data_IF_660672126888
#
_entry.id   IF_660672126888
#
_cell.length_a   1.000
_cell.length_b   1.000
_cell.length_c   1.000
_cell.angle_alpha   90.00
_cell.angle_beta   90.00
_cell.angle_gamma   90.00
#
_symmetry.space_group_name_H-M   'P 1'
#
loop_
_entity.id
_entity.type
_entity.pdbx_description
1 polymer ?
#
# COMPACT_ATOMS: atom_id res chain seq x y z
N UNK A 1 -32.21 -14.04 10.71
CA UNK A 1 -30.73 -14.53 10.38
C UNK A 1 -30.22 -14.90 9.10
N UNK A 2 -30.02 -14.06 7.89
CA UNK A 2 -29.90 -14.25 6.63
C UNK A 2 -28.45 -14.48 6.50
N UNK A 3 -28.09 -15.90 6.25
CA UNK A 3 -26.95 -16.39 5.47
C UNK A 3 -27.06 -16.16 4.11
N UNK A 4 -25.74 -14.97 3.89
CA UNK A 4 -25.71 -14.63 2.57
C UNK A 4 -24.74 -16.08 2.18
N UNK A 5 -25.65 -16.59 0.49
CA UNK A 5 -25.18 -17.47 -0.32
C UNK A 5 -23.61 -16.98 -0.87
N UNK A 6 -22.60 -17.95 -0.86
CA UNK A 6 -21.29 -17.35 -1.50
C UNK A 6 -21.10 -17.05 -2.85
N UNK A 7 -22.23 -17.19 -3.06
CA UNK A 7 -22.72 -16.94 -4.60
C UNK A 7 -23.44 -15.58 -5.01
N UNK A 8 -23.89 -15.23 -3.91
CA UNK A 8 -24.17 -13.88 -3.88
C UNK A 8 -23.54 -12.71 -3.70
N UNK A 9 -22.05 -13.23 -3.36
CA UNK A 9 -21.28 -12.41 -2.85
C UNK A 9 -20.31 -12.10 -4.10
N UNK A 10 -20.36 -12.76 -4.69
CA UNK A 10 -19.71 -13.36 -6.17
C UNK A 10 -20.32 -12.52 -7.20
N UNK A 11 -21.90 -12.40 -6.79
CA UNK A 11 -22.85 -11.64 -8.12
C UNK A 11 -22.56 -10.29 -7.40
N UNK A 12 -22.12 -10.16 -6.47
CA UNK A 12 -22.50 -8.60 -6.08
C UNK A 12 -21.22 -7.76 -6.55
N UNK A 13 -19.97 -8.04 -6.45
CA UNK A 13 -18.90 -8.06 -6.95
C UNK A 13 -18.91 -7.92 -8.49
N UNK A 14 -19.49 -8.96 -9.15
CA UNK A 14 -19.82 -8.49 -10.22
C UNK A 14 -20.45 -7.61 -11.17
N UNK A 15 -21.23 -7.88 -10.36
CA UNK A 15 -22.39 -6.12 -10.74
C UNK A 15 -21.94 -4.92 -10.55
N UNK A 16 -21.15 -4.61 -9.43
CA UNK A 16 -20.29 -3.40 -9.30
C UNK A 16 -19.60 -3.13 -10.27
N UNK A 17 -18.77 -4.07 -11.12
CA UNK A 17 -17.90 -3.89 -12.07
C UNK A 17 -18.14 -3.47 -13.50
N UNK A 18 -19.34 -3.08 -13.95
CA UNK A 18 -20.21 -2.63 -15.36
C UNK A 18 -19.54 -0.98 -15.24
N UNK A 19 -18.10 -1.38 -15.72
CA UNK A 19 -17.64 -0.18 -16.41
C UNK A 19 -18.03 -0.16 -17.76
N UNK A 20 -18.97 1.28 -18.20
CA UNK A 20 -18.81 1.74 -19.28
C UNK A 20 -17.83 2.28 -19.88
N UNK A 21 -17.32 1.62 -21.60
CA UNK A 21 -15.93 1.66 -21.67
C UNK A 21 -16.26 3.79 -22.33
N UNK A 22 -15.48 4.10 -22.06
CA UNK A 22 -15.47 5.49 -22.57
C UNK A 22 -13.94 5.10 -24.12
N UNK A 23 -15.26 5.21 -25.30
CA UNK A 23 -14.23 5.58 -26.28
C UNK A 23 -13.20 6.45 -26.44
N UNK A 24 -12.01 6.56 -27.16
CA UNK A 24 -10.78 7.07 -27.92
C UNK A 24 -11.58 8.27 -28.50
N UNK A 25 -10.31 9.38 -28.24
CA UNK A 25 -9.48 10.29 -29.83
C UNK A 25 -9.52 11.80 -28.33
N UNK A 26 -7.54 11.45 -28.63
CA UNK A 26 -7.00 12.82 -29.44
C UNK A 26 -5.55 12.28 -29.48
N UNK A 27 -5.04 12.94 -30.40
CA UNK A 27 -3.79 12.48 -30.95
C UNK A 27 -2.36 13.30 -30.91
N UNK A 28 -1.15 13.09 -30.32
CA UNK A 28 -0.04 13.71 -30.96
C UNK A 28 1.11 13.35 -30.53
N UNK A 29 1.55 12.10 -31.63
CA UNK A 29 2.63 11.59 -31.89
C UNK A 29 3.97 11.99 -32.36
N UNK A 30 5.22 12.37 -32.41
CA UNK A 30 6.21 13.02 -32.90
C UNK A 30 7.09 12.11 -33.25
N UNK A 31 8.10 12.61 -34.48
CA UNK A 31 7.62 11.68 -36.18
C UNK A 31 8.53 10.32 -36.18
N UNK A 32 7.93 9.59 -37.43
CA UNK A 32 8.66 8.73 -37.91
C UNK A 32 9.98 9.44 -39.19
N UNK A 33 11.09 8.66 -39.61
CA UNK A 33 11.03 8.66 -40.87
C UNK A 33 12.58 7.92 -40.74
N UNK A 34 12.19 6.47 -41.69
CA UNK A 34 13.36 6.35 -42.73
C UNK A 34 12.30 4.75 -43.35
N UNK A 35 12.11 5.65 -44.37
CA UNK A 35 11.88 5.66 -46.04
C UNK A 35 11.16 4.07 -46.45
N UNK A 36 10.39 4.32 -47.33
CA UNK A 36 10.05 3.44 -49.06
C UNK A 36 8.92 2.36 -48.70
N UNK A 37 7.44 3.40 -48.85
CA UNK A 37 6.62 3.20 -50.24
C UNK A 37 6.24 1.50 -50.28
N UNK A 38 4.87 1.54 -50.80
CA UNK A 38 4.19 1.15 -51.68
C UNK A 38 2.71 1.82 -51.70
N UNK A 39 2.21 2.69 -52.54
CA UNK A 39 0.86 3.13 -52.92
C UNK A 39 0.72 2.77 -54.03
N UNK A 40 -0.61 2.16 -54.35
CA UNK A 40 -1.26 2.06 -54.93
C UNK A 40 -2.26 1.47 -54.82
N UNK A 41 -3.86 1.99 -54.66
CA UNK A 41 -4.78 1.94 -55.17
C UNK A 41 -5.77 2.31 -54.70
N UNK A 42 -6.37 3.88 -54.40
CA UNK A 42 -7.76 3.95 -54.09
C UNK A 42 -8.24 4.58 -55.50
N UNK A 43 -9.58 4.19 -56.18
CA UNK A 43 -10.35 4.95 -56.12
C UNK A 43 -11.71 4.17 -56.90
N UNK A 44 -12.86 4.84 -55.88
CA UNK A 44 -14.29 4.51 -56.71
C UNK A 44 -14.89 3.29 -56.97
N UNK A 45 -16.02 3.11 -56.13
CA UNK A 45 -17.62 3.23 -56.58
C UNK A 45 -17.97 3.21 -55.45
N UNK A 46 -18.65 4.42 -54.71
CA UNK A 46 -20.09 5.16 -54.45
C UNK A 46 -20.71 3.96 -54.21
N UNK A 47 -21.61 4.52 -53.49
CA UNK A 47 -22.96 4.27 -53.25
C UNK A 47 -23.84 2.86 -52.97
N UNK A 48 -23.80 2.62 -51.81
CA UNK A 48 -25.34 1.66 -51.25
C UNK A 48 -25.22 1.03 -49.90
N UNK A 49 -24.83 1.84 -49.00
CA UNK A 49 -25.08 1.18 -47.86
C UNK A 49 -26.26 0.97 -47.51
N UNK A 50 -26.90 -0.58 -47.72
CA UNK A 50 -27.82 -1.32 -47.68
C UNK A 50 -27.97 -2.65 -46.82
N UNK A 51 -26.56 -2.67 -46.15
CA UNK A 51 -26.46 -3.78 -45.66
C UNK A 51 -26.35 -3.26 -43.49
N UNK A 52 -26.47 -2.63 -43.29
CA UNK A 52 -26.84 -2.24 -41.90
C UNK A 52 -27.84 -2.15 -41.07
N UNK A 53 -28.65 -3.17 -40.20
CA UNK A 53 -29.63 -2.50 -39.67
C UNK A 53 -29.93 -1.98 -38.67
N UNK A 54 -28.75 -1.05 -38.40
CA UNK A 54 -28.81 0.62 -38.11
C UNK A 54 -29.27 0.85 -39.16
N UNK A 55 -28.71 1.46 -40.30
CA UNK A 55 -29.13 2.61 -41.28
C UNK A 55 -30.32 2.44 -41.81
N UNK A 56 -31.26 1.20 -41.64
CA UNK A 56 -32.66 0.98 -42.07
C UNK A 56 -33.23 1.44 -40.81
N UNK A 57 -33.22 1.08 -39.51
CA UNK A 57 -33.65 2.17 -38.79
C UNK A 57 -33.85 3.50 -38.58
N UNK A 58 -32.82 4.37 -39.21
CA UNK A 58 -32.98 5.66 -39.70
C UNK A 58 -33.49 6.55 -40.54
N UNK A 59 -34.24 5.31 -41.52
CA UNK A 59 -34.89 5.92 -42.48
C UNK A 59 -36.39 5.15 -42.41
N UNK A 60 -36.54 5.21 -41.22
CA UNK A 60 -38.35 5.34 -40.39
C UNK A 60 -39.13 3.89 -40.98
N UNK A 61 -38.44 2.48 -41.43
CA UNK A 61 -39.02 1.36 -41.85
C UNK A 61 -39.13 0.42 -40.45
N UNK A 62 -40.44 0.86 -40.40
CA UNK A 62 -40.42 -0.15 -38.76
C UNK A 62 -41.07 -1.69 -38.72
N UNK A 63 -40.52 -2.59 -40.20
CA UNK A 63 -40.87 -3.75 -40.43
C UNK A 63 -40.13 -3.88 -41.28
N UNK A 64 -39.38 -5.88 -40.72
CA UNK A 64 -38.09 -6.10 -42.39
C UNK A 64 -39.23 -7.72 -42.09
N UNK A 65 -39.14 -8.13 -43.73
CA UNK A 65 -39.58 -9.38 -44.13
C UNK A 65 -38.72 -10.56 -43.29
N UNK A 66 -39.57 -11.96 -43.14
CA UNK A 66 -38.28 -12.67 -42.82
C UNK A 66 -37.66 -13.37 -43.56
N UNK A 67 -37.62 -12.82 -45.19
CA UNK A 67 -36.76 -13.22 -45.94
C UNK A 67 -35.53 -12.64 -46.16
N UNK A 68 -35.79 -11.28 -45.76
CA UNK A 68 -35.21 -10.49 -46.00
C UNK A 68 -34.20 -10.32 -44.85
N UNK A 69 -34.49 -11.10 -43.52
CA UNK A 69 -33.55 -11.05 -42.70
C UNK A 69 -32.82 -11.84 -42.42
N UNK A 70 -33.53 -13.30 -43.30
CA UNK A 70 -31.84 -14.56 -44.04
C UNK A 70 -31.68 -14.07 -44.61
N UNK A 71 -31.55 -13.09 -45.50
CA UNK A 71 -30.29 -12.98 -46.44
C UNK A 71 -29.23 -12.24 -45.75
N UNK A 72 -29.99 -11.28 -45.03
CA UNK A 72 -28.53 -10.52 -43.73
C UNK A 72 -28.11 -11.45 -42.93
N UNK A 73 -28.77 -12.11 -42.44
CA UNK A 73 -27.54 -13.57 -41.54
C UNK A 73 -26.63 -14.12 -42.47
N UNK A 74 -27.36 -14.14 -43.20
CA UNK A 74 -26.40 -15.27 -44.44
C UNK A 74 -25.55 -14.68 -45.36
N UNK A 75 -25.32 -13.14 -45.53
CA UNK A 75 -24.18 -11.80 -45.92
C UNK A 75 -23.58 -11.65 -44.67
N UNK A 76 -23.78 -11.52 -43.37
CA UNK A 76 -22.87 -11.44 -41.73
C UNK A 76 -21.94 -12.75 -41.86
N UNK A 77 -22.37 -13.98 -42.31
CA UNK A 77 -21.89 -15.21 -41.96
C UNK A 77 -20.59 -15.58 -43.20
N UNK A 78 -20.90 -14.87 -44.21
CA UNK A 78 -20.34 -14.66 -45.48
C UNK A 78 -18.79 -13.80 -45.16
N UNK A 79 -19.20 -13.01 -43.94
CA UNK A 79 -18.11 -11.67 -44.19
C UNK A 79 -17.06 -12.37 -42.86
N UNK A 80 -17.76 -13.62 -41.59
CA UNK A 80 -16.95 -14.32 -41.08
C UNK A 80 -15.74 -15.57 -41.26
N UNK A 81 -15.88 -15.67 -42.34
CA UNK A 81 -14.90 -16.66 -43.27
C UNK A 81 -13.51 -16.21 -43.72
N UNK A 82 -13.03 -15.83 -42.72
CA UNK A 82 -11.17 -15.51 -42.88
C UNK A 82 -10.73 -16.70 -43.32
N UNK A 83 -10.49 -16.14 -44.58
CA UNK A 83 -9.56 -17.55 -45.31
C UNK A 83 -8.32 -17.62 -44.32
N UNK A 84 -7.94 -18.90 -44.46
CA UNK A 84 -7.12 -19.25 -42.80
C UNK A 84 -5.59 -19.16 -43.77
N UNK A 85 -5.24 -17.53 -43.83
CA UNK A 85 -3.65 -17.40 -43.42
C UNK A 85 -3.20 -18.38 -42.84
N UNK A 86 -2.03 -19.21 -43.12
CA UNK A 86 -1.03 -19.87 -41.85
C UNK A 86 -0.42 -18.90 -41.24
N UNK A 87 -0.63 -18.38 -40.48
CA UNK A 87 0.28 -17.74 -39.65
C UNK A 87 1.61 -18.68 -39.04
N UNK A 88 2.80 -17.82 -39.48
CA UNK A 88 3.92 -18.84 -38.67
C UNK A 88 3.93 -18.82 -37.24
N UNK A 89 4.02 -19.26 -36.58
CA UNK A 89 4.24 -19.68 -35.40
C UNK A 89 4.84 -18.65 -34.82
N UNK A 90 4.60 -17.54 -34.34
CA UNK A 90 5.74 -16.52 -33.80
C UNK A 90 5.33 -17.28 -32.47
N UNK A 91 6.56 -17.58 -31.60
CA UNK A 91 6.19 -18.11 -30.53
C UNK A 91 6.07 -16.59 -29.59
N UNK A 92 4.78 -16.88 -28.68
CA UNK A 92 4.29 -15.35 -28.29
C UNK A 92 5.89 -15.11 -27.35
N UNK A 93 6.27 -13.80 -27.07
CA UNK A 93 7.51 -13.15 -26.04
C UNK A 93 6.43 -14.01 -24.64
N UNK A 94 7.33 -14.91 -23.71
CA UNK A 94 6.87 -15.15 -22.46
C UNK A 94 6.68 -13.90 -21.70
N UNK A 95 5.12 -13.98 -21.50
CA UNK A 95 5.00 -12.20 -20.50
C UNK A 95 5.62 -12.53 -19.26
N UNK A 96 6.58 -11.43 -19.06
CA UNK A 96 7.44 -11.61 -17.55
C UNK A 96 6.58 -12.22 -16.37
N UNK A 97 7.17 -13.64 -16.28
CA UNK A 97 6.15 -14.09 -14.86
C UNK A 97 6.15 -13.10 -13.74
N UNK A 98 5.64 -12.57 -13.63
CA UNK A 98 4.94 -11.87 -12.55
C UNK A 98 5.55 -12.55 -11.45
N UNK A 99 6.39 -11.85 -9.92
CA UNK A 99 6.93 -12.68 -8.91
C UNK A 99 5.88 -13.30 -8.35
N UNK A 100 6.43 -14.29 -7.97
CA UNK A 100 4.95 -15.68 -7.07
C UNK A 100 4.60 -14.58 -6.02
N UNK A 101 4.60 -13.86 -5.33
CA UNK A 101 3.83 -13.04 -4.54
C UNK A 101 3.11 -11.57 -5.47
N UNK A 102 2.57 -11.85 -6.81
CA UNK A 102 1.98 -10.72 -7.49
C UNK A 102 1.18 -11.41 -8.15
N UNK A 103 0.24 -11.83 -7.79
CA UNK A 103 -1.15 -12.04 -8.63
C UNK A 103 -1.76 -11.18 -9.16
N UNK A 104 -2.39 -11.09 -10.77
CA UNK A 104 -3.24 -10.30 -10.85
C UNK A 104 -4.16 -10.23 -9.94
N UNK A 105 -4.87 -8.88 -10.13
CA UNK A 105 -6.10 -7.79 -9.58
C UNK A 105 -7.38 -9.12 -9.41
N UNK A 106 -7.66 -9.45 -8.06
CA UNK A 106 -8.93 -10.20 -7.97
C UNK A 106 -8.44 -11.79 -8.00
N UNK A 107 -7.31 -11.86 -8.11
CA UNK A 107 -7.24 -13.42 -8.31
C UNK A 107 -6.19 -13.87 -6.65
N UNK A 108 -5.88 -12.76 -6.23
CA UNK A 108 -5.01 -13.53 -5.40
C UNK A 108 -6.04 -14.12 -3.78
N UNK A 109 -7.06 -13.65 -3.83
CA UNK A 109 -7.70 -14.33 -2.82
C UNK A 109 -8.72 -15.41 -3.33
N UNK A 110 -8.96 -15.44 -4.70
CA UNK A 110 -8.82 -17.16 -5.38
C UNK A 110 -8.21 -17.83 -4.87
N UNK A 111 -6.96 -17.86 -5.36
CA UNK A 111 -5.66 -18.38 -5.27
C UNK A 111 -5.60 -19.25 -3.92
N UNK A 112 -5.51 -18.08 -2.93
CA UNK A 112 -5.56 -18.67 -1.61
C UNK A 112 -6.74 -19.56 -1.08
N UNK A 113 -8.09 -19.28 -1.77
CA UNK A 113 -9.98 -19.86 -1.47
C UNK A 113 -9.24 -21.29 -1.59
N UNK A 114 -8.60 -21.49 -2.99
CA UNK A 114 -8.24 -22.87 -3.46
C UNK A 114 -7.24 -23.79 -2.89
N UNK A 115 -6.38 -22.56 -2.46
CA UNK A 115 -5.51 -23.55 -1.54
C UNK A 115 -6.01 -23.87 -0.23
N UNK A 116 -6.65 -22.95 0.64
CA UNK A 116 -6.87 -24.05 1.62
C UNK A 116 -8.50 -24.63 1.66
N UNK A 117 -9.22 -24.82 0.37
CA UNK A 117 -10.08 -25.53 -0.17
C UNK A 117 -9.56 -27.15 -0.40
N UNK A 118 -8.29 -26.63 -1.06
CA UNK A 118 -7.76 -28.01 -1.34
C UNK A 118 -6.92 -28.92 -0.08
N UNK A 119 -6.90 -27.89 0.83
CA UNK A 119 -6.68 -29.02 2.77
C UNK A 119 -7.42 -29.56 3.06
N UNK A 120 -8.65 -29.69 2.35
CA UNK A 120 -10.06 -29.87 2.91
C UNK A 120 -10.38 -29.80 4.64
N UNK A 121 -9.55 -29.12 4.97
CA UNK A 121 -9.92 -28.09 6.39
C UNK A 121 -10.91 -27.46 6.83
N UNK A 122 -11.57 -27.21 7.71
CA UNK A 122 -12.43 -26.08 7.93
C UNK A 122 -11.72 -24.80 8.03
N UNK A 123 -11.60 -23.86 7.38
CA UNK A 123 -11.44 -22.40 7.57
C UNK A 123 -12.38 -21.11 7.24
N UNK A 124 -12.23 -20.27 8.03
CA UNK A 124 -12.67 -18.84 8.07
C UNK A 124 -11.96 -18.19 7.26
N UNK A 125 -13.28 -17.29 6.45
CA UNK A 125 -12.27 -16.31 5.50
C UNK A 125 -12.77 -14.55 6.69
N UNK A 126 -12.18 -13.82 6.79
CA UNK A 126 -12.33 -12.86 7.77
C UNK A 126 -12.24 -11.67 6.59
N UNK A 127 -13.22 -10.44 6.41
CA UNK A 127 -12.85 -9.26 5.22
C UNK A 127 -12.38 -8.16 5.72
N UNK A 128 -12.41 -8.33 6.99
CA UNK A 128 -11.55 -7.15 7.43
C UNK A 128 -10.71 -7.52 8.80
N UNK A 129 -9.57 -7.86 7.67
CA UNK A 129 -8.20 -8.10 8.57
C UNK A 129 -7.44 -7.00 8.71
N UNK A 130 -7.03 -6.27 9.38
CA UNK A 130 -6.27 -5.28 9.49
C UNK A 130 -4.55 -5.69 10.83
N UNK A 131 -3.82 -5.14 10.13
CA UNK A 131 -2.15 -5.28 10.92
C UNK A 131 -1.55 -3.97 10.84
N UNK A 132 -1.25 -3.23 12.00
CA UNK A 132 -0.10 -2.39 12.05
C UNK A 132 0.72 -2.63 12.91
N UNK A 133 2.13 -1.86 12.21
CA UNK A 133 3.21 -1.90 13.25
C UNK A 133 4.03 -0.27 13.01
N UNK A 134 4.53 0.31 13.67
CA UNK A 134 5.44 1.64 14.16
C UNK A 134 6.59 1.20 14.34
N UNK A 135 7.61 2.34 13.24
CA UNK A 135 9.13 1.93 13.05
C UNK A 135 9.25 3.55 14.18
N UNK A 136 10.53 3.68 14.37
CA UNK A 136 11.10 4.78 14.95
C UNK A 136 12.33 5.15 13.80
N UNK A 137 12.17 6.58 13.41
CA UNK A 137 13.49 7.48 12.72
C UNK A 137 13.95 8.75 13.35
N UNK A 138 15.32 7.93 14.16
CA UNK A 138 16.01 8.68 15.11
C UNK A 138 16.22 10.05 14.45
N UNK A 139 16.00 11.22 14.99
CA UNK A 139 16.65 12.23 14.31
C UNK A 139 17.95 12.97 15.28
N UNK A 140 18.32 13.13 14.92
CA UNK A 140 19.85 13.47 15.54
C UNK A 140 20.04 15.19 15.80
N UNK A 141 19.98 15.82 16.54
CA UNK A 141 19.73 17.17 16.25
C UNK A 141 21.14 17.72 16.67
N UNK A 142 21.79 17.90 15.59
CA UNK A 142 23.64 18.95 15.55
C UNK A 142 22.95 19.97 15.74
N UNK A 143 24.66 20.96 15.29
CA UNK A 143 24.75 22.10 15.35
C UNK A 143 24.90 22.78 17.25
N UNK A 144 24.55 24.20 17.11
CA UNK A 144 24.23 24.58 18.43
C UNK A 144 23.40 25.31 18.91
N UNK A 145 23.58 25.59 20.21
CA UNK A 145 22.45 26.92 20.85
C UNK A 145 21.55 27.38 20.17
N UNK A 146 22.24 28.62 19.07
CA UNK A 146 22.02 29.28 18.14
C UNK A 146 21.74 28.93 16.87
N UNK A 147 21.92 27.74 16.33
CA UNK A 147 22.09 27.07 14.96
C UNK A 147 21.80 25.73 14.90
N UNK A 148 20.56 24.77 14.99
CA UNK A 148 20.33 24.06 15.03
C UNK A 148 19.50 23.07 13.92
N UNK A 149 19.89 21.40 13.59
CA UNK A 149 19.06 21.14 13.10
C UNK A 149 19.00 19.91 13.32
N UNK A 150 17.30 19.10 12.69
CA UNK A 150 18.10 17.76 12.93
C UNK A 150 18.02 17.00 12.01
N UNK A 151 18.99 15.97 11.95
CA UNK A 151 19.53 14.94 10.57
C UNK A 151 18.51 13.58 10.99
N UNK A 152 17.91 13.77 9.65
CA UNK A 152 17.05 12.29 9.66
C UNK A 152 18.65 11.40 8.67
N UNK A 153 18.67 9.91 8.81
CA UNK A 153 19.35 9.61 8.37
C UNK A 153 19.02 9.23 7.34
N UNK A 154 19.80 8.59 6.32
CA UNK A 154 19.72 7.67 5.20
C UNK A 154 19.61 6.18 5.76
N UNK A 155 18.50 5.09 5.57
CA UNK A 155 18.50 3.86 6.06
C UNK A 155 17.29 3.21 5.45
N UNK A 156 17.09 2.05 6.08
CA UNK A 156 16.23 1.12 5.94
C UNK A 156 15.20 1.18 7.46
N UNK A 157 14.29 1.19 7.90
CA UNK A 157 13.45 1.38 8.66
C UNK A 157 12.22 0.23 8.34
N UNK A 158 12.67 -0.71 9.22
CA UNK A 158 12.14 -2.06 9.34
C UNK A 158 10.49 -1.84 10.57
N UNK A 159 9.61 -2.09 9.46
CA UNK A 159 8.28 -2.58 10.23
C UNK A 159 7.61 -4.20 10.42
N UNK A 160 6.84 -4.36 11.17
CA UNK A 160 6.72 -6.05 11.47
C UNK A 160 7.47 -6.75 11.73
N UNK A 161 8.44 -6.42 11.58
CA UNK A 161 10.30 -7.27 12.44
C UNK A 161 9.77 -7.83 13.94
N UNK A 162 9.04 -7.04 14.81
CA UNK A 162 8.78 -7.29 16.07
C UNK A 162 7.36 -7.35 16.40
N UNK A 163 7.35 -8.29 17.67
CA UNK A 163 5.47 -8.53 17.97
C UNK A 163 5.14 -8.19 19.18
N UNK A 164 4.39 -8.26 19.24
CA UNK A 164 4.02 -7.74 20.52
C UNK A 164 4.34 -8.48 21.65
N UNK A 165 5.07 -8.26 23.03
CA UNK A 165 5.88 -8.93 23.95
C UNK A 165 7.01 -8.50 23.23
N UNK A 166 7.60 -8.79 22.17
CA UNK A 166 8.91 -8.12 22.25
C UNK A 166 9.44 -6.99 22.40
N UNK A 167 11.11 -7.14 23.03
CA UNK A 167 11.67 -6.41 23.22
C UNK A 167 11.85 -5.08 22.05
N UNK A 168 11.85 -4.20 22.37
CA UNK A 168 12.03 -3.14 21.26
C UNK A 168 12.83 -1.57 22.08
N UNK A 169 13.53 -1.37 21.00
CA UNK A 169 14.08 -0.20 21.48
C UNK A 169 14.03 1.51 21.04
N UNK A 170 13.27 2.43 21.54
CA UNK A 170 13.05 3.92 21.36
C UNK A 170 13.92 5.05 21.78
N UNK A 171 13.89 5.63 21.44
CA UNK A 171 15.27 6.76 21.21
C UNK A 171 16.49 6.01 22.92
N UNK A 172 16.65 5.24 22.50
CA UNK A 172 17.77 4.48 23.29
C UNK A 172 17.38 3.97 25.06
N UNK A 173 15.87 4.05 25.21
CA UNK A 173 15.24 3.05 25.73
C UNK A 173 14.58 2.30 25.73
N UNK A 174 14.65 1.00 26.19
CA UNK A 174 13.73 -0.08 26.41
C UNK A 174 12.58 -0.01 26.28
N UNK A 175 12.02 -1.00 26.17
CA UNK A 175 10.16 -1.22 26.22
C UNK A 175 10.14 -2.42 25.91
N UNK A 176 8.90 -2.98 25.85
CA UNK A 176 8.05 -3.93 25.52
C UNK A 176 7.34 -3.66 24.66
N UNK A 177 7.20 -4.69 23.20
CA UNK A 177 6.12 -4.08 22.36
C UNK A 177 4.63 -4.26 22.46
N UNK A 178 3.96 -3.46 22.61
CA UNK A 178 2.73 -2.84 23.34
C UNK A 178 1.56 -3.08 21.71
N UNK A 179 0.30 -3.81 22.04
CA UNK A 179 -0.94 -3.29 21.23
C UNK A 179 -0.60 -2.15 20.58
N UNK A 180 -0.61 -0.96 21.55
CA UNK A 180 -0.30 0.63 20.82
C UNK A 180 0.57 0.38 19.71
N UNK A 181 1.64 -0.52 19.61
CA UNK A 181 2.63 -0.45 18.84
C UNK A 181 3.01 -1.01 17.63
N UNK A 182 2.01 -2.45 17.57
CA UNK A 182 1.54 -3.38 16.57
C UNK A 182 0.48 -4.48 17.65
N UNK A 183 -0.09 -4.99 16.46
CA UNK A 183 -1.18 -5.82 16.70
C UNK A 183 -0.26 -7.85 15.90
N UNK A 184 0.52 -7.33 15.55
CA UNK A 184 1.81 -8.65 15.15
C UNK A 184 2.02 -9.53 16.73
N UNK A 185 1.00 -10.74 16.29
CA UNK A 185 1.21 -11.62 17.21
C UNK A 185 2.58 -12.73 16.55
N UNK A 186 3.48 -12.70 17.62
CA UNK A 186 4.11 -14.72 17.07
C UNK A 186 3.52 -15.38 17.48
N UNK A 187 3.19 -16.53 16.93
CA UNK A 187 2.44 -17.87 17.20
C UNK A 187 3.82 -18.45 18.17
N UNK A 188 2.96 -18.45 19.24
CA UNK A 188 3.36 -19.51 20.51
C UNK A 188 3.26 -21.00 19.68
N UNK A 189 4.58 -21.55 20.09
CA UNK A 189 4.47 -22.78 19.38
C UNK A 189 2.91 -23.82 19.22
N UNK A 190 2.28 -23.61 20.28
CA UNK A 190 0.88 -24.11 20.40
C UNK A 190 -0.32 -23.16 19.88
N UNK A 191 -0.58 -22.01 19.59
CA UNK A 191 -1.76 -21.26 19.99
C UNK A 191 -2.25 -20.81 18.62
N UNK A 192 -2.08 -20.47 17.28
CA UNK A 192 -2.47 -20.21 15.84
C UNK A 192 -2.36 -21.25 15.34
N UNK A 193 -3.48 -21.71 14.36
CA UNK A 193 -3.87 -22.58 13.54
C UNK A 193 -3.34 -21.77 12.11
N UNK A 194 -2.65 -22.12 11.25
CA UNK A 194 -2.42 -21.51 10.10
C UNK A 194 -3.11 -20.14 9.65
N UNK A 195 -2.32 -19.24 9.60
CA UNK A 195 -3.50 -17.63 9.22
C UNK A 195 -2.65 -16.92 7.76
N UNK A 196 -2.90 -16.96 6.70
CA UNK A 196 -2.77 -16.15 5.74
C UNK A 196 -3.38 -15.06 5.43
N UNK A 197 -2.92 -13.89 4.84
CA UNK A 197 -3.63 -12.40 5.36
C UNK A 197 -3.03 -11.84 3.77
N UNK A 198 -4.19 -11.58 3.00
CA UNK A 198 -3.83 -11.13 1.62
C UNK A 198 -3.96 -9.71 1.84
N UNK A 199 -3.16 -8.93 1.48
CA UNK A 199 -3.21 -7.05 1.85
C UNK A 199 -3.78 -6.99 0.53
N UNK A 200 -4.48 -6.31 0.58
CA UNK A 200 -5.57 -5.15 -0.55
C UNK A 200 -4.86 -3.80 -0.51
N UNK A 201 -4.81 -3.02 0.52
CA UNK A 201 -4.86 -1.62 0.63
C UNK A 201 -3.36 -1.36 1.77
N UNK A 202 -3.24 -0.29 1.83
CA UNK A 202 -2.79 0.05 2.71
C UNK A 202 -2.96 1.64 3.11
N UNK A 203 -2.45 2.05 4.34
CA UNK A 203 -1.94 3.66 5.14
C UNK A 203 -1.26 3.68 6.03
N UNK A 204 -0.33 4.88 5.84
CA UNK A 204 0.83 5.02 6.42
C UNK A 204 0.34 6.45 6.83
N UNK A 205 0.95 6.74 8.54
CA UNK A 205 0.21 7.98 9.19
C UNK A 205 1.53 8.12 9.94
N UNK A 206 1.72 9.53 10.76
CA UNK A 206 2.27 9.48 11.72
C UNK A 206 1.59 8.90 12.95
N UNK A 207 2.74 8.30 14.04
CA UNK A 207 2.20 7.96 14.70
C UNK A 207 2.20 8.76 16.42
N UNK A 208 3.86 9.90 16.16
CA UNK A 208 3.72 10.65 17.29
C UNK A 208 5.08 11.23 17.14
N UNK A 209 5.56 11.89 17.86
CA UNK A 209 7.23 12.42 18.51
C UNK A 209 7.60 11.84 19.61
N UNK A 210 8.89 11.72 20.27
CA UNK A 210 9.78 11.90 21.27
C UNK A 210 10.60 12.50 21.30
N UNK A 211 11.12 13.42 22.27
CA UNK A 211 12.68 13.93 22.52
C UNK A 211 12.86 13.33 23.70
N UNK A 212 14.62 13.90 22.98
CA UNK A 212 15.70 13.62 24.60
C UNK A 212 16.00 14.82 24.37
N UNK A 213 16.16 15.80 25.43
CA UNK A 213 17.18 16.55 26.01
C UNK A 213 18.19 16.03 27.26
N UNK A 214 19.33 16.46 27.20
CA UNK A 214 20.35 16.03 28.57
C UNK A 214 19.95 15.79 29.51
N UNK A 215 19.57 14.63 30.30
CA UNK A 215 19.05 14.37 31.60
C UNK A 215 19.95 15.74 32.78
N UNK A 216 21.22 16.22 32.55
CA UNK A 216 21.66 16.89 33.59
C UNK A 216 21.79 18.36 33.19
N UNK A 217 21.20 18.39 32.38
CA UNK A 217 20.50 19.94 31.61
C UNK A 217 18.58 19.88 32.16
N UNK A 218 18.31 19.00 32.37
CA UNK A 218 16.78 19.01 33.10
C UNK A 218 16.79 19.42 34.21
N UNK A 219 17.86 18.07 35.27
CA UNK A 219 17.58 18.31 36.43
C UNK A 219 18.11 19.69 37.07
N UNK A 220 18.91 20.25 36.30
CA UNK A 220 19.10 21.81 36.47
C UNK A 220 18.04 23.22 37.01
N UNK A 221 16.98 22.27 36.29
CA UNK A 221 15.77 23.34 35.82
C UNK A 221 14.50 23.17 37.04
N UNK A 222 14.27 24.14 37.70
CA UNK A 222 13.35 24.23 38.77
C UNK A 222 12.18 24.08 38.32
N UNK A 223 11.38 23.04 38.66
CA UNK A 223 9.79 22.48 38.10
C UNK A 223 9.59 21.53 37.01
N UNK A 224 10.59 20.68 36.24
CA UNK A 224 10.51 19.93 35.41
C UNK A 224 10.37 19.15 35.82
N UNK A 225 10.43 18.45 37.20
CA UNK A 225 10.46 17.21 37.54
C UNK A 225 9.25 16.21 37.20
N UNK A 226 8.05 16.63 36.95
CA UNK A 226 6.96 15.78 36.23
C UNK A 226 7.01 15.67 34.79
N UNK A 227 7.73 16.74 33.73
CA UNK A 227 7.78 16.33 32.81
C UNK A 227 8.87 15.83 32.21
N UNK A 228 10.29 15.39 33.04
CA UNK A 228 11.16 14.51 32.86
C UNK A 228 10.98 13.29 32.35
N UNK A 229 9.99 12.59 32.32
CA UNK A 229 9.90 11.31 31.49
C UNK A 229 9.60 11.28 29.64
N UNK A 230 8.91 12.81 29.82
CA UNK A 230 8.76 13.24 27.95
C UNK A 230 10.23 13.70 27.66
N UNK A 231 10.76 14.25 28.59
CA UNK A 231 11.78 15.16 28.03
C UNK A 231 13.51 13.98 28.04
N UNK A 232 12.99 12.97 28.38
CA UNK A 232 14.01 11.61 28.49
C UNK A 232 13.82 10.72 27.27
N UNK A 233 12.43 10.90 26.87
CA UNK A 233 11.92 10.29 25.80
C UNK A 233 11.29 8.87 26.04
N UNK A 234 10.72 8.81 27.16
CA UNK A 234 9.88 7.94 27.88
C UNK A 234 8.72 7.76 27.27
N UNK A 235 7.89 9.37 26.82
CA UNK A 235 6.76 9.08 26.40
C UNK A 235 6.43 9.81 25.14
N UNK A 236 5.15 9.77 24.19
CA UNK A 236 5.04 10.47 23.24
C UNK A 236 4.33 11.46 23.46
N UNK A 237 4.78 12.79 22.93
CA UNK A 237 4.40 13.81 22.76
C UNK A 237 3.65 14.59 21.63
N UNK A 238 2.93 15.74 21.78
CA UNK A 238 2.30 16.69 20.47
C UNK A 238 2.45 17.93 21.26
N UNK A 239 3.29 18.58 20.87
CA UNK A 239 3.32 20.35 21.33
C UNK A 239 3.89 21.10 19.89
N UNK A 240 2.44 21.40 19.23
CA UNK A 240 2.54 22.38 18.41
C UNK A 240 3.04 24.10 18.89
N UNK A 241 2.49 23.98 20.25
CA UNK A 241 2.96 24.98 20.97
C UNK A 241 4.42 25.58 21.05
N UNK A 242 5.15 24.57 21.08
CA UNK A 242 6.43 24.20 20.83
C UNK A 242 7.26 24.88 22.58
N UNK A 243 6.41 24.06 23.69
CA UNK A 243 7.10 23.76 24.86
C UNK A 243 8.19 23.21 25.12
N UNK A 244 8.45 21.76 24.26
CA UNK A 244 9.24 20.72 24.29
C UNK A 244 9.82 20.56 23.19
N UNK A 245 9.03 20.68 22.01
CA UNK A 245 9.88 20.28 20.59
C UNK A 245 9.70 21.97 19.87
N UNK A 246 10.68 22.17 18.79
CA UNK A 246 11.25 23.24 18.48
C UNK A 246 10.02 23.55 17.71
N UNK A 247 9.26 24.47 17.29
CA UNK A 247 7.92 24.94 16.95
C UNK A 247 8.27 24.80 15.32
N UNK A 248 9.77 25.10 14.63
CA UNK A 248 9.58 24.90 13.50
C UNK A 248 9.46 23.32 12.82
N UNK A 249 8.99 22.11 14.08
CA UNK A 249 8.13 20.84 13.26
C UNK A 249 7.26 21.15 13.21
N UNK A 250 6.27 21.96 13.10
CA UNK A 250 4.67 21.68 12.93
C UNK A 250 4.81 23.65 12.35
N UNK A 251 3.59 23.12 11.35
CA UNK A 251 3.68 24.60 10.53
C UNK A 251 2.32 24.98 11.60
N UNK A 252 2.42 26.55 11.80
CA UNK A 252 2.11 27.19 12.60
C UNK A 252 0.54 27.44 12.18
N UNK A 253 0.07 27.15 11.02
CA UNK A 253 -1.36 27.52 11.14
C UNK A 253 -2.28 26.18 10.82
N UNK A 254 -2.14 25.56 10.34
CA UNK A 254 -2.05 23.72 10.22
C UNK A 254 -1.95 22.78 11.20
N UNK A 255 -0.81 23.24 11.77
CA UNK A 255 -0.33 21.89 13.00
C UNK A 255 -0.21 20.76 11.95
N UNK A 256 0.51 20.83 11.17
CA UNK A 256 0.96 19.77 10.21
C UNK A 256 2.26 19.83 10.90
N UNK A 257 3.21 18.10 10.44
CA UNK A 257 3.73 17.87 11.28
C UNK A 257 4.91 18.05 9.73
N UNK A 258 5.98 18.77 9.79
CA UNK A 258 6.69 18.92 8.23
C UNK A 258 7.85 18.33 8.78
N UNK A 259 8.25 18.09 9.45
CA UNK A 259 9.37 16.66 9.84
C UNK A 259 8.82 15.43 9.19
N UNK A 260 7.79 14.84 9.35
CA UNK A 260 6.97 13.87 9.03
C UNK A 260 7.20 14.18 7.50
N UNK A 261 6.00 14.97 7.02
CA UNK A 261 6.01 15.51 5.54
C UNK A 261 7.70 15.83 4.90
N UNK A 262 8.81 15.75 5.42
CA UNK A 262 10.48 15.98 5.08
C UNK A 262 10.80 14.28 4.64
N UNK A 263 10.08 13.24 5.40
CA UNK A 263 10.29 12.11 5.25
C UNK A 263 9.38 11.49 4.24
N UNK A 264 8.09 11.85 4.06
CA UNK A 264 6.87 11.34 3.20
C UNK A 264 7.45 11.85 1.86
N UNK A 265 8.15 12.85 1.85
CA UNK A 265 8.53 13.17 0.69
C UNK A 265 9.40 13.24 -0.44
N UNK A 266 10.45 11.99 0.54
CA UNK A 266 11.83 11.75 0.09
C UNK A 266 11.77 10.10 0.05
N UNK A 267 11.04 9.64 1.04
CA UNK A 267 11.10 8.13 1.37
C UNK A 267 10.48 7.39 0.55
N UNK A 268 10.53 5.75 0.32
CA UNK A 268 9.82 4.94 -0.45
C UNK A 268 9.30 3.47 0.24
N UNK A 269 8.39 3.16 -0.02
CA UNK A 269 8.17 1.90 1.12
C UNK A 269 8.04 0.52 0.21
N UNK A 270 9.04 -0.31 0.56
CA UNK A 270 8.62 -2.02 0.21
C UNK A 270 8.68 -3.03 1.33
N UNK A 271 7.29 -3.78 0.21
CA UNK A 271 7.41 -5.40 1.06
C UNK A 271 8.50 -6.13 1.11
N UNK A 272 9.11 -6.96 2.12
CA UNK A 272 10.02 -7.66 2.50
C UNK A 272 9.76 -9.09 2.61
N UNK A 273 10.21 -9.87 2.11
CA UNK A 273 10.18 -11.59 2.93
C UNK A 273 11.68 -11.62 2.75
N UNK A 274 11.68 -12.33 3.66
CA UNK A 274 13.06 -13.21 3.87
C UNK A 274 13.01 -14.87 4.56
N UNK A 275 13.55 -15.42 4.15
CA UNK A 275 13.59 -16.87 4.26
C UNK A 275 14.34 -17.47 5.33
N UNK A 276 15.60 -16.46 5.11
CA UNK A 276 16.71 -17.51 6.78
C UNK A 276 16.74 -17.28 7.75
N UNK A 277 15.15 -15.76 7.58
CA UNK A 277 13.99 -15.72 9.63
C UNK A 277 12.95 -17.18 9.74
N UNK A 278 13.17 -17.83 8.56
CA UNK A 278 12.58 -19.14 8.90
C UNK A 278 12.75 -20.74 8.69
N UNK A 279 14.22 -20.55 8.52
CA UNK A 279 15.44 -21.74 8.52
C UNK A 279 15.40 -22.27 6.95
N UNK A 280 14.81 -21.22 6.06
CA UNK A 280 14.99 -21.28 4.94
C UNK A 280 16.12 -21.20 3.89
N UNK A 281 16.40 -21.52 2.55
CA UNK A 281 17.83 -21.12 1.86
C UNK A 281 17.46 -19.42 2.04
N UNK A 282 18.88 -18.79 1.61
CA UNK A 282 18.75 -17.05 1.78
C UNK A 282 18.30 -16.75 0.29
N UNK A 283 17.43 -16.67 0.10
CA UNK A 283 16.46 -16.19 -0.65
C UNK A 283 15.77 -15.04 -0.01
N UNK A 284 15.78 -13.70 0.42
CA UNK A 284 15.10 -12.23 0.54
C UNK A 284 14.46 -11.64 -1.10
N UNK A 285 13.46 -11.03 -0.89
CA UNK A 285 12.85 -10.76 -1.77
C UNK A 285 11.89 -9.11 -1.22
N UNK A 286 12.73 -8.48 -1.94
CA UNK A 286 12.19 -6.98 -1.59
C UNK A 286 11.30 -6.61 -3.48
N UNK A 287 10.22 -5.79 -2.52
CA UNK A 287 9.63 -5.18 -3.62
C UNK A 287 9.29 -3.68 -3.66
N UNK A 288 9.13 -2.69 -4.38
CA UNK A 288 8.66 -1.72 -4.36
C UNK A 288 7.31 -1.07 -4.26
N UNK A 289 6.55 -0.80 -3.13
CA UNK A 289 5.49 -0.45 -3.01
C UNK A 289 5.00 0.78 -3.68
N UNK A 290 5.53 2.13 -3.41
CA UNK A 290 5.28 3.62 -4.09
C UNK A 290 6.16 3.93 -3.18
N UNK A 291 6.38 5.36 -3.55
CA UNK A 291 6.50 6.46 -2.84
C UNK A 291 5.58 6.93 -1.73
N UNK A 292 6.60 6.93 -0.49
CA UNK A 292 5.42 7.42 0.84
C UNK A 292 4.48 8.63 0.37
N UNK A 293 5.00 9.81 -0.32
CA UNK A 293 4.19 10.95 -0.59
C UNK A 293 2.60 10.25 -0.80
N UNK A 294 2.48 9.34 -1.72
CA UNK A 294 1.15 8.73 -2.91
C UNK A 294 0.65 7.53 -2.01
N UNK A 295 1.14 7.27 -0.17
CA UNK A 295 0.44 6.11 0.28
C UNK A 295 -0.67 7.18 1.54
N UNK A 296 -2.30 7.04 0.73
CA UNK A 296 -2.48 7.86 1.91
C UNK A 296 -2.45 8.16 2.95
N UNK A 297 -2.76 9.39 4.04
CA UNK A 297 -2.26 9.83 5.44
C UNK A 297 -3.92 9.65 6.33
N UNK A 298 -3.84 8.30 6.78
CA UNK A 298 -5.09 8.52 7.30
C UNK A 298 -5.36 7.99 8.74
N UNK A 299 -5.87 8.42 9.65
CA UNK A 299 -6.40 7.56 10.63
C UNK A 299 -7.06 6.42 10.85
N UNK A 300 -6.70 5.42 10.83
CA UNK A 300 -7.32 4.31 10.83
C UNK A 300 -8.49 4.12 11.53
N UNK A 301 -9.09 4.73 12.46
CA UNK A 301 -10.13 4.94 13.37
C UNK A 301 -11.40 5.59 11.97
N UNK A 302 -11.01 6.39 11.03
CA UNK A 302 -12.18 6.62 10.35
C UNK A 302 -12.33 6.25 8.95
N UNK A 303 -11.40 4.68 8.55
CA UNK A 303 -11.84 4.30 7.68
C UNK A 303 -13.12 3.39 8.07
N UNK A 304 -13.16 2.97 9.06
CA UNK A 304 -14.41 2.27 9.39
C UNK A 304 -16.03 3.00 8.96
N UNK A 305 -16.00 4.25 8.80
CA UNK A 305 -17.15 5.30 9.04
C UNK A 305 -18.08 5.86 8.32
N UNK A 306 -16.92 5.37 6.32
CA UNK A 306 -17.59 6.65 5.73
C UNK A 306 -18.10 5.84 4.30
N UNK A 307 -19.03 6.14 4.23
CA UNK A 307 -19.73 5.21 2.94
C UNK A 307 -19.30 5.13 1.54
N UNK A 308 -18.35 6.35 1.59
CA UNK A 308 -17.67 7.48 0.28
C UNK A 308 -16.15 6.89 0.21
N UNK A 309 -15.99 5.30 1.15
CA UNK A 309 -14.70 4.92 1.16
C UNK A 309 -13.32 5.70 1.58
N UNK A 310 -12.40 5.45 2.23
CA UNK A 310 -11.32 5.91 2.97
C UNK A 310 -10.65 6.26 2.36
N UNK A 311 -9.38 7.15 2.01
CA UNK A 311 -8.40 7.12 1.55
C UNK A 311 -7.41 5.83 1.45
N UNK A 312 -7.22 5.04 0.72
CA UNK A 312 -6.31 3.74 1.36
C UNK A 312 -5.72 3.73 -0.62
N UNK A 313 -4.21 3.30 -0.26
CA UNK A 313 -3.72 2.98 -1.65
C UNK A 313 -3.57 1.07 -1.59
N UNK A 314 -4.63 0.90 -2.87
CA UNK A 314 -4.50 -0.34 -3.15
C UNK A 314 -3.15 -0.93 -3.86
N UNK A 315 -3.04 -2.02 -2.90
CA UNK A 315 -1.59 -2.53 -3.53
C UNK A 315 -2.46 -3.96 -4.26
N UNK A 316 -1.71 -4.30 -5.24
CA UNK A 316 -1.89 -5.51 -6.23
C UNK A 316 -2.71 -7.24 -5.41
N UNK A 317 -3.00 -7.29 -5.39
CA UNK A 317 -3.56 -9.03 -4.60
C UNK A 317 -2.87 -9.83 -4.68
N UNK A 318 -1.46 -10.27 -4.95
CA UNK A 318 -0.40 -10.71 -5.02
C UNK A 318 0.40 -10.69 -3.72
N UNK A 319 0.21 -9.53 -2.39
CA UNK A 319 0.70 -9.66 -1.72
C UNK A 319 0.24 -10.56 -0.52
N UNK A 320 0.80 -11.58 -0.41
CA UNK A 320 0.69 -12.82 0.76
C UNK A 320 1.26 -13.22 1.61
N UNK A 321 0.50 -12.54 3.32
CA UNK A 321 1.31 -12.24 4.36
C UNK A 321 1.07 -13.91 4.75
N UNK A 322 1.92 -14.29 5.40
CA UNK A 322 1.76 -15.46 6.17
C UNK A 322 2.15 -15.08 7.71
N UNK A 323 1.44 -15.08 9.02
CA UNK A 323 1.73 -14.74 10.01
C UNK A 323 2.38 -16.06 10.89
N UNK A 324 2.75 -17.23 10.04
CA UNK A 324 3.64 -17.63 10.77
C UNK A 324 5.04 -17.72 9.65
N UNK A 325 6.15 -17.14 10.32
CA UNK A 325 7.51 -17.02 9.42
C UNK A 325 8.18 -18.56 9.37
N UNK A 326 7.55 -19.55 10.54
CA UNK A 326 8.42 -21.07 10.65
C UNK A 326 7.90 -22.29 9.28
N UNK A 327 6.67 -21.50 9.00
CA UNK A 327 6.13 -22.68 8.21
C UNK A 327 5.47 -21.18 6.51
N UNK A 328 6.06 -20.44 6.47
CA UNK A 328 5.86 -19.72 5.24
C UNK A 328 6.68 -20.23 4.00
N UNK A 329 6.31 -20.58 2.64
CA UNK A 329 7.10 -21.06 1.73
C UNK A 329 7.73 -19.62 1.32
N UNK A 330 7.30 -18.04 1.45
CA UNK A 330 7.83 -17.11 0.97
C UNK A 330 8.74 -16.37 2.36
N UNK A 331 8.76 -16.92 3.35
CA UNK A 331 9.79 -16.04 4.28
C UNK A 331 8.65 -15.35 5.31
N UNK A 332 9.84 -14.86 6.35
CA UNK A 332 9.14 -13.95 7.24
C UNK A 332 8.75 -12.70 6.52
N UNK A 333 8.13 -11.76 6.73
CA UNK A 333 7.25 -10.56 6.04
C UNK A 333 7.99 -9.54 7.24
N UNK A 334 8.45 -8.03 6.38
CA UNK A 334 8.42 -7.10 7.05
C UNK A 334 8.17 -6.00 5.77
N UNK A 335 7.85 -5.25 6.42
CA UNK A 335 7.74 -3.77 5.04
C UNK A 335 8.63 -2.98 5.79
N UNK A 336 9.27 -2.01 5.43
CA UNK A 336 10.64 -1.22 5.12
C UNK A 336 9.84 0.14 4.33
N UNK A 337 10.46 1.24 5.51
CA UNK A 337 10.43 2.71 4.95
C UNK A 337 11.81 3.01 4.58
N UNK A 338 12.13 2.87 3.24
CA UNK A 338 13.57 3.24 2.66
C UNK A 338 13.60 5.03 2.50
N UNK A 339 14.53 5.43 3.35
CA UNK A 339 14.89 7.17 3.05
C UNK A 339 16.50 7.01 1.99
N UNK A 340 16.49 7.21 1.02
CA UNK A 340 17.49 6.98 0.00
C UNK A 340 18.79 8.09 0.54
N UNK A 341 18.40 9.03 0.93
CA UNK A 341 19.46 10.51 1.00
C UNK A 341 19.15 11.11 2.70
N UNK A 342 20.21 11.36 3.06
CA UNK A 342 20.03 12.11 4.58
C UNK A 342 19.36 13.30 4.25
N UNK A 343 18.55 13.43 5.27
CA UNK A 343 17.63 14.56 5.15
C UNK A 343 18.41 15.83 6.55
N UNK A 344 18.12 17.29 6.12
CA UNK A 344 18.67 18.29 7.06
C UNK A 344 17.29 18.71 7.43
N UNK A 345 16.86 19.01 8.35
CA UNK A 345 15.77 19.82 8.90
C UNK A 345 16.11 20.53 10.13
N UNK A 346 16.06 22.16 9.14
CA UNK A 346 16.62 22.92 10.40
C UNK A 346 15.19 23.33 11.58
N UNK A 347 15.93 23.88 12.70
CA UNK A 347 15.26 23.90 13.68
C UNK A 347 15.87 24.79 14.77
N UNK A 348 15.27 25.87 16.02
CA UNK A 348 15.71 26.89 16.53
C UNK A 348 15.59 25.96 18.25
N UNK A 349 16.91 25.60 18.72
CA UNK A 349 16.94 25.50 20.52
C UNK A 349 15.52 26.76 20.73
N UNK A 350 15.12 25.66 22.19
CA UNK A 350 13.78 26.42 22.71
C UNK A 350 14.43 26.78 24.44
N UNK A 351 13.71 27.13 25.13
CA UNK A 351 14.11 27.94 26.60
C UNK A 351 13.10 26.85 27.29
N UNK A 352 13.59 25.96 27.57
CA UNK A 352 12.84 25.17 28.69
C UNK A 352 12.13 25.77 30.07
N UNK A 353 12.62 26.67 30.03
CA UNK A 353 12.53 27.71 31.54
C UNK A 353 13.86 28.08 32.53
N UNK A 354 14.71 28.01 31.56
CA UNK A 354 16.06 27.92 32.30
C UNK A 354 17.37 29.90 31.93
N UNK A 355 16.29 30.29 31.21
CA UNK A 355 16.20 31.49 30.75
C UNK A 355 17.31 31.18 29.63
N UNK A 356 17.94 30.55 29.20
CA UNK A 356 18.96 30.17 27.85
C UNK A 356 18.15 29.03 27.48
N UNK A 357 18.25 28.93 25.63
CA UNK A 357 17.97 27.92 24.57
C UNK A 357 18.55 26.61 24.81
N UNK A 358 17.87 25.43 24.74
CA UNK A 358 18.31 24.21 24.52
C UNK A 358 18.06 23.86 24.21
N UNK A 359 19.54 22.89 22.99
CA UNK A 359 18.46 21.84 21.90
C UNK A 359 18.35 20.67 22.34
N UNK A 360 17.09 19.82 21.65
CA UNK A 360 17.25 18.42 21.84
C UNK A 360 18.50 17.57 21.53
N UNK A 361 18.92 16.61 22.13
CA UNK A 361 19.95 15.79 21.80
C UNK A 361 19.27 15.09 20.42
N UNK A 362 18.00 14.60 20.58
CA UNK A 362 17.44 13.49 19.53
C UNK A 362 16.04 13.84 19.79
N UNK A 363 15.19 13.90 18.44
CA UNK A 363 14.33 13.56 18.34
C UNK A 363 13.40 12.28 17.30
N UNK A 364 12.57 11.21 17.98
CA UNK A 364 12.24 10.21 17.34
C UNK A 364 10.86 10.99 16.95
N UNK A 365 10.87 10.45 15.77
CA UNK A 365 9.78 10.78 14.73
C UNK A 365 9.33 9.43 14.52
N UNK A 366 7.59 8.99 14.82
CA UNK A 366 7.22 7.53 14.64
C UNK A 366 6.46 7.42 13.60
N UNK A 367 6.17 6.10 12.61
CA UNK A 367 5.89 6.17 11.61
C UNK A 367 4.82 4.91 11.67
N UNK A 368 3.41 4.89 11.56
CA UNK A 368 2.95 3.47 11.38
C UNK A 368 2.00 3.10 10.01
N UNK A 369 2.36 2.11 9.80
CA UNK A 369 2.04 1.46 8.81
C UNK A 369 0.57 0.61 9.24
N UNK A 370 -0.44 0.89 8.34
CA UNK A 370 -1.85 -0.29 8.61
C UNK A 370 -1.77 -1.08 7.34
N UNK A 371 -1.98 -2.67 7.23
CA UNK A 371 -2.61 -3.37 6.47
C UNK A 371 -3.78 -3.44 6.21
N UNK A 372 -4.26 -3.05 5.21
CA UNK A 372 -6.01 -4.14 5.05
C UNK A 372 -5.94 -5.20 3.87
N UNK A 373 -7.08 -5.65 4.64
CA UNK A 373 -7.39 -7.03 3.38
C UNK A 373 -7.82 -8.28 3.83
N UNK A 374 -7.99 -8.91 3.27
CA UNK A 374 -8.50 -10.42 3.66
C UNK A 374 -7.80 -11.60 4.88
N UNK A 375 -8.21 -12.47 5.72
CA UNK A 375 -7.56 -13.24 6.59
C UNK A 375 -8.40 -14.41 5.98
N UNK A 376 -7.21 -15.30 5.98
CA UNK A 376 -7.78 -16.85 6.02
C UNK A 376 -7.41 -17.49 7.31
N UNK A 377 -8.16 -18.35 7.66
CA UNK A 377 -7.80 -18.39 9.34
C UNK A 377 -8.21 -20.27 9.66
N UNK A 378 -7.30 -21.11 10.07
CA UNK A 378 -7.80 -22.63 10.77
C UNK A 378 -9.12 -22.27 11.33
N UNK A 379 -10.40 -23.00 11.48
CA UNK A 379 -11.06 -22.88 12.53
C UNK A 379 -10.54 -23.24 13.49
N UNK A 380 -10.81 -22.62 15.05
CA UNK A 380 -10.43 -23.44 16.43
C UNK A 380 -11.35 -25.32 16.22
N UNK A 381 -10.60 -26.15 16.80
CA UNK A 381 -11.54 -27.21 16.90
C UNK A 381 -11.69 -27.25 18.14
N UNK A 382 -13.06 -26.75 18.35
CA UNK A 382 -14.17 -26.60 19.09
C UNK A 382 -14.18 -28.32 20.06
#
# INVERSE_FOLDING_TARGET
>A
MATSNVMDILASTDAEGETAAPDDEEDTGAPEDEDEETASAELEAEDGDTGDINALRKRGRASITLDEARQLQVRARARGKVVERRKAKVKAKARPKMPANMVPPNSGARQILERWSARKDPFAVRQDGHYYSITEIPCKCLGTATRAWLHIPAGEYKLFDRAVGEEVRFLGNTATATTNWTNLQRPSKNTYNEQEFLIQSITMQEAGLRVRYDSGEIEKIVGLSEAKAVLTGQSWLWDDAGMFLPKEIFHDTTGENLLYRSVRRSAVVYFHWDKTRTGGNANTRKILIDHLRNVPDTKVRTLSRTSGGAPVLPVPDGYIFTDNPERSEHGAFSAIVHIPEDIVFPVKPIDLGAGAPTKPLEVGLYLQLSLNGIAFEAKPST
#
